data_IF_950134800485
#
_entry.id   IF_950134800485
#
_cell.length_a   1.000
_cell.length_b   1.000
_cell.length_c   1.000
_cell.angle_alpha   90.00
_cell.angle_beta   90.00
_cell.angle_gamma   90.00
#
_symmetry.space_group_name_H-M   'P 1'
#
loop_
_entity.id
_entity.type
_entity.pdbx_description
1 polymer ?
#
# COMPACT_ATOMS: atom_id res chain seq x y z
N UNK A 1 30.59 30.83 15.89
CA UNK A 1 29.24 30.32 16.86
C UNK A 1 28.15 30.28 15.54
N UNK A 2 27.90 29.32 14.63
CA UNK A 2 27.06 28.99 13.66
C UNK A 2 25.76 28.97 14.90
N UNK A 3 24.86 29.69 14.38
CA UNK A 3 23.19 29.57 15.31
C UNK A 3 22.72 28.55 14.36
N UNK A 4 22.41 27.14 14.34
CA UNK A 4 21.74 26.31 13.82
C UNK A 4 20.06 26.59 14.08
N UNK A 5 19.70 27.07 13.18
CA UNK A 5 17.71 27.56 13.56
C UNK A 5 17.52 26.21 13.23
N UNK A 6 15.93 25.97 14.28
CA UNK A 6 15.11 25.59 14.12
C UNK A 6 14.23 24.86 13.11
N UNK A 7 14.65 23.83 12.06
CA UNK A 7 13.56 23.67 11.57
C UNK A 7 12.18 23.73 11.91
N UNK A 8 11.35 24.79 11.56
CA UNK A 8 9.77 24.54 11.88
C UNK A 8 9.04 23.78 11.13
N UNK A 9 8.63 22.62 11.93
CA UNK A 9 7.81 22.11 11.85
C UNK A 9 6.64 22.40 10.31
N UNK A 10 6.50 22.95 9.46
CA UNK A 10 5.37 23.23 8.58
C UNK A 10 3.97 21.89 9.26
N UNK A 11 3.39 22.25 10.44
CA UNK A 11 2.25 21.51 10.70
C UNK A 11 0.89 22.26 9.55
N UNK A 12 0.65 21.58 8.54
CA UNK A 12 -0.94 22.07 7.91
C UNK A 12 -1.62 21.80 8.30
N UNK A 13 -2.01 22.29 9.28
CA UNK A 13 -3.94 21.79 10.03
C UNK A 13 -4.76 22.00 8.51
N UNK A 14 -4.90 21.28 8.36
CA UNK A 14 -5.95 20.66 7.11
C UNK A 14 -7.33 21.21 8.24
N UNK A 15 -7.58 22.11 7.85
CA UNK A 15 -9.07 22.53 8.64
C UNK A 15 -10.11 21.64 7.61
N UNK A 16 -10.63 21.20 8.54
CA UNK A 16 -11.91 19.97 8.16
C UNK A 16 -13.52 20.47 7.31
N UNK A 17 -12.89 20.01 5.99
CA UNK A 17 -14.11 20.34 5.39
C UNK A 17 -14.88 18.87 5.15
N UNK A 18 -15.87 18.28 5.62
CA UNK A 18 -16.55 17.13 5.13
C UNK A 18 -17.33 17.01 3.62
N UNK A 19 -16.19 15.73 3.67
CA UNK A 19 -16.35 15.52 2.61
C UNK A 19 -16.54 13.48 2.55
N UNK A 20 -17.36 12.85 2.93
CA UNK A 20 -17.25 11.81 2.93
C UNK A 20 -16.18 11.09 1.85
N UNK A 21 -15.34 10.35 2.38
CA UNK A 21 -15.09 8.99 2.11
C UNK A 21 -14.11 9.12 0.34
N UNK A 22 -13.56 10.01 -0.27
CA UNK A 22 -12.59 10.47 -0.97
C UNK A 22 -11.62 10.62 -0.82
N UNK A 23 -10.48 9.69 -2.11
CA UNK A 23 -8.63 9.94 -2.06
C UNK A 23 -8.67 11.45 -2.39
N UNK A 24 -7.51 11.79 -1.52
CA UNK A 24 -7.24 13.24 -1.73
C UNK A 24 -5.66 12.86 -2.42
N UNK A 25 -5.50 13.36 -3.80
CA UNK A 25 -4.20 13.77 -4.82
C UNK A 25 -3.46 14.34 -3.95
N UNK A 26 -2.42 14.14 -4.15
CA UNK A 26 -1.15 14.88 -3.66
C UNK A 26 -0.86 16.03 -4.75
N UNK A 27 -0.87 17.13 -4.67
CA UNK A 27 -0.61 18.21 -5.46
C UNK A 27 0.80 17.73 -5.82
N UNK A 28 1.80 17.59 -4.92
CA UNK A 28 3.20 17.03 -4.98
C UNK A 28 3.73 15.98 -4.47
N UNK A 29 4.33 15.01 -5.29
CA UNK A 29 4.57 13.46 -4.99
C UNK A 29 6.03 13.49 -3.91
N UNK A 30 5.97 13.07 -3.05
CA UNK A 30 7.08 12.62 -2.14
C UNK A 30 8.37 12.08 -2.71
N UNK A 31 9.72 13.06 -2.69
CA UNK A 31 10.71 12.62 -3.46
C UNK A 31 11.31 11.52 -2.72
N UNK A 32 12.43 10.66 -3.63
CA UNK A 32 13.05 10.06 -3.02
C UNK A 32 13.63 10.30 -1.19
N UNK A 33 14.10 11.33 -1.42
CA UNK A 33 14.79 11.67 -0.28
C UNK A 33 13.90 11.50 1.19
N UNK A 34 11.94 12.08 1.17
CA UNK A 34 11.24 11.99 1.93
C UNK A 34 10.74 10.62 2.00
N UNK A 35 11.03 10.29 1.29
CA UNK A 35 10.03 8.27 1.62
C UNK A 35 11.30 8.13 2.09
N UNK A 36 12.64 8.14 1.92
CA UNK A 36 13.97 7.84 2.85
C UNK A 36 14.00 8.22 4.31
N UNK A 37 13.19 9.29 4.47
CA UNK A 37 13.42 9.80 5.80
C UNK A 37 12.08 9.16 6.45
N UNK A 38 11.23 8.93 6.40
CA UNK A 38 9.91 8.48 6.08
C UNK A 38 9.73 7.34 6.98
N UNK A 39 10.71 6.43 5.82
CA UNK A 39 10.68 4.69 5.96
C UNK A 39 11.93 4.40 6.80
N UNK A 40 13.15 5.37 6.48
CA UNK A 40 14.48 4.87 7.00
C UNK A 40 14.78 3.85 5.51
N UNK A 41 16.26 4.07 5.32
CA UNK A 41 16.78 3.14 4.22
C UNK A 41 16.57 1.53 3.78
N UNK A 42 16.54 0.97 4.52
CA UNK A 42 16.20 -0.43 4.51
C UNK A 42 14.56 -0.95 4.06
N UNK A 43 13.48 0.00 4.68
CA UNK A 43 12.31 -0.31 4.02
C UNK A 43 12.12 0.43 3.20
N UNK A 44 12.89 1.72 2.95
CA UNK A 44 12.51 2.38 1.25
C UNK A 44 12.81 1.29 0.33
N UNK A 45 13.85 0.60 0.61
CA UNK A 45 14.57 -0.17 -0.25
C UNK A 45 13.01 -1.83 -0.80
N UNK A 46 13.01 -2.08 0.60
CA UNK A 46 11.42 -3.12 0.70
C UNK A 46 10.14 -2.31 -0.29
N UNK A 47 10.14 -0.43 -0.14
CA UNK A 47 8.82 -0.23 -0.82
C UNK A 47 9.44 -0.30 -2.22
N UNK A 48 10.35 0.13 -3.03
CA UNK A 48 10.96 0.15 -4.06
C UNK A 48 10.81 -1.40 -4.79
N UNK A 49 11.59 -2.73 -4.28
CA UNK A 49 11.42 -3.61 -4.58
C UNK A 49 10.02 -4.10 -4.49
N UNK A 50 8.96 -3.82 -3.77
CA UNK A 50 7.53 -4.25 -3.65
C UNK A 50 6.79 -3.72 -5.26
N UNK A 51 7.14 -2.50 -5.45
CA UNK A 51 6.47 -1.37 -6.29
C UNK A 51 7.24 -2.23 -7.56
N UNK A 52 8.43 -2.28 -7.93
CA UNK A 52 9.31 -3.08 -8.92
C UNK A 52 7.96 -4.37 -9.32
N UNK A 53 7.94 -5.08 -8.50
CA UNK A 53 7.61 -6.48 -8.86
C UNK A 53 6.46 -6.36 -9.14
N UNK A 54 5.45 -5.59 -8.58
CA UNK A 54 3.98 -4.80 -9.26
C UNK A 54 4.00 -4.24 -10.32
N UNK A 55 4.64 -3.63 -11.11
CA UNK A 55 5.41 -3.15 -12.32
C UNK A 55 5.56 -3.91 -13.13
N UNK A 56 6.39 -4.87 -12.66
CA UNK A 56 6.52 -6.27 -13.71
C UNK A 56 6.11 -6.99 -14.43
N UNK A 57 5.15 -6.80 -13.24
CA UNK A 57 3.54 -7.79 -13.71
C UNK A 57 1.63 -7.21 -14.51
N UNK A 58 2.15 -5.72 -14.00
CA UNK A 58 1.12 -4.88 -14.24
C UNK A 58 1.09 -3.65 -14.78
N UNK A 59 0.45 -3.31 -15.60
CA UNK A 59 0.65 -2.28 -16.39
C UNK A 59 -0.58 -1.20 -15.53
N UNK A 60 -0.60 -0.42 -14.55
CA UNK A 60 -1.56 0.25 -13.83
C UNK A 60 -0.98 1.56 -14.18
N UNK A 61 -2.84 2.48 -13.98
CA UNK A 61 -2.02 4.30 -13.17
C UNK A 61 -1.78 3.44 -11.73
N UNK A 62 -0.52 5.11 -11.76
CA UNK A 62 -0.10 4.81 -9.80
C UNK A 62 -0.78 6.78 -9.69
N UNK A 63 -1.10 6.24 -8.36
CA UNK A 63 -1.87 7.44 -7.96
C UNK A 63 -1.26 7.79 -6.30
N UNK A 64 -1.12 8.50 -6.04
CA UNK A 64 -0.14 9.45 -4.74
C UNK A 64 -1.36 9.95 -4.14
N UNK A 65 -2.09 9.26 -3.06
CA UNK A 65 -3.03 10.44 -2.02
C UNK A 65 -2.24 10.63 -0.53
N UNK A 66 -3.04 11.45 -0.03
CA UNK A 66 -2.92 11.23 1.27
C UNK A 66 -3.49 10.07 1.97
N UNK A 67 -2.37 9.76 3.12
CA UNK A 67 -3.08 8.24 3.64
C UNK A 67 -3.80 8.38 4.78
N UNK A 68 -5.25 9.35 5.06
CA UNK A 68 -6.03 9.20 5.67
C UNK A 68 -5.62 9.27 7.35
N UNK A 69 -6.27 8.84 7.78
CA UNK A 69 -6.18 9.37 9.44
C UNK A 69 -4.87 8.56 10.14
N UNK A 70 -4.62 7.36 9.73
CA UNK A 70 -3.50 6.56 10.23
C UNK A 70 -2.01 6.55 9.71
N UNK A 71 -2.02 6.88 8.06
CA UNK A 71 -0.75 6.83 7.19
C UNK A 71 -0.53 8.03 6.63
N UNK A 72 0.56 8.35 6.19
CA UNK A 72 1.07 9.59 6.10
C UNK A 72 1.07 9.64 4.58
N UNK A 73 1.15 8.98 3.64
CA UNK A 73 1.11 8.25 1.91
C UNK A 73 0.33 7.04 1.79
N UNK A 74 -0.70 7.84 1.04
CA UNK A 74 -0.68 6.24 0.11
C UNK A 74 -0.57 6.28 -1.48
N UNK A 75 -0.27 5.26 -2.18
CA UNK A 75 0.14 4.74 -3.68
C UNK A 75 -0.48 3.99 -4.14
N UNK A 76 -1.39 4.21 -4.56
CA UNK A 76 -2.47 3.33 -5.45
C UNK A 76 -2.42 3.01 -6.71
N UNK A 77 -2.43 1.51 -6.70
CA UNK A 77 -2.25 0.82 -8.39
C UNK A 77 -3.78 0.70 -8.74
N UNK A 78 -3.97 1.28 -9.32
CA UNK A 78 -5.70 1.09 -10.18
C UNK A 78 -5.36 0.92 -11.81
N UNK A 79 -6.91 0.62 -12.79
CA UNK A 79 -6.98 0.90 -13.64
C UNK A 79 -8.59 0.46 -14.10
N UNK A 80 -9.17 1.38 -14.84
CA UNK A 80 -10.53 1.53 -15.28
C UNK A 80 -11.24 1.37 -14.47
N UNK A 81 -11.31 2.45 -13.00
CA UNK A 81 -11.81 2.59 -11.84
C UNK A 81 -11.90 1.71 -10.91
N UNK A 82 -11.00 0.09 -11.32
CA UNK A 82 -11.35 -0.62 -10.24
C UNK A 82 -9.65 -0.72 -9.64
N UNK A 83 -9.81 -0.20 -8.44
CA UNK A 83 -8.04 -1.11 -7.56
C UNK A 83 -7.35 -2.08 -7.83
N UNK A 84 -6.43 -2.30 -8.03
CA UNK A 84 -5.51 -3.87 -7.60
C UNK A 84 -5.26 -4.15 -6.26
N UNK A 85 -4.56 -2.91 -6.17
CA UNK A 85 -3.83 -2.62 -4.28
C UNK A 85 -3.23 -1.24 -3.67
N UNK A 86 -3.11 -1.31 -2.70
CA UNK A 86 -2.57 0.67 -1.90
C UNK A 86 -1.08 -0.27 -1.45
N UNK A 87 -0.47 0.85 -1.36
CA UNK A 87 0.72 0.82 -0.54
C UNK A 87 0.54 2.27 0.49
N UNK A 88 1.00 2.01 1.56
CA UNK A 88 0.84 2.83 2.25
C UNK A 88 2.61 3.23 3.19
N UNK A 89 2.54 4.46 3.70
CA UNK A 89 4.01 4.90 4.40
C UNK A 89 3.52 5.71 5.74
N UNK A 90 4.37 5.46 6.70
CA UNK A 90 4.28 5.84 7.79
C UNK A 90 5.43 5.75 8.59
N UNK A 91 5.73 6.48 9.54
CA UNK A 91 7.24 6.61 9.79
C UNK A 91 7.74 4.87 10.67
N UNK A 92 8.73 4.69 9.82
CA UNK A 92 9.17 3.32 10.18
C UNK A 92 8.12 1.99 9.51
N UNK A 93 7.24 2.41 8.93
CA UNK A 93 6.51 1.44 8.50
C UNK A 93 5.72 1.16 6.73
N UNK A 94 5.54 0.14 6.10
CA UNK A 94 4.50 -0.10 5.04
C UNK A 94 3.47 -0.43 5.33
N UNK A 95 2.39 -0.42 4.45
CA UNK A 95 1.49 -0.87 4.75
C UNK A 95 1.15 -1.43 3.16
N UNK A 96 0.69 -2.61 2.95
CA UNK A 96 0.15 -2.98 1.61
C UNK A 96 -1.23 -3.70 2.29
N UNK A 97 -2.21 -2.83 1.47
CA UNK A 97 -3.17 -3.46 1.01
C UNK A 97 -4.08 -3.99 -0.11
N UNK A 98 -4.44 -5.27 0.22
CA UNK A 98 -5.51 -5.78 -0.70
C UNK A 98 -7.31 -6.33 0.03
N UNK A 99 -7.68 -5.91 -1.01
CA UNK A 99 -9.54 -5.88 -0.39
C UNK A 99 -9.66 -7.05 -1.44
N UNK A 100 -10.33 -7.71 -0.67
CA UNK A 100 -11.33 -9.04 -1.30
C UNK A 100 -12.15 -9.04 -1.51
N UNK A 101 -12.92 -9.18 -2.40
CA UNK A 101 -14.45 -9.12 -3.15
C UNK A 101 -15.05 -10.73 -2.38
N UNK A 102 -16.28 -11.12 -2.66
CA UNK A 102 -16.93 -12.10 -2.48
C UNK A 102 -16.16 -13.29 -2.84
N UNK A 103 -16.02 -13.17 -4.42
CA UNK A 103 -15.31 -14.56 -5.58
C UNK A 103 -13.80 -14.64 -5.19
N UNK A 104 -13.23 -13.39 -4.82
CA UNK A 104 -11.69 -13.58 -5.00
C UNK A 104 -11.14 -14.04 -3.56
N UNK A 105 -12.27 -14.35 -2.42
CA UNK A 105 -11.90 -14.69 -1.59
C UNK A 105 -12.29 -16.73 -1.22
N UNK A 106 -13.14 -16.40 -2.42
CA UNK A 106 -13.40 -18.28 -2.65
C UNK A 106 -12.07 -18.64 -3.54
N UNK A 107 -11.57 -17.67 -4.25
CA UNK A 107 -9.90 -18.01 -5.12
C UNK A 107 -9.03 -17.97 -4.05
N UNK A 108 -9.23 -17.60 -2.96
CA UNK A 108 -7.90 -17.59 -2.05
C UNK A 108 -8.03 -18.78 -1.09
N UNK A 109 -8.89 -19.51 -0.78
CA UNK A 109 -9.00 -20.45 -0.29
C UNK A 109 -8.64 -21.29 -1.17
N UNK A 110 -8.91 -22.14 -2.44
CA UNK A 110 -8.73 -22.74 -3.44
C UNK A 110 -7.12 -23.12 -3.71
N UNK A 111 -6.09 -21.45 -3.23
CA UNK A 111 -4.46 -21.02 -3.25
C UNK A 111 -3.98 -21.60 -2.12
N UNK A 112 -5.03 -21.53 -0.51
CA UNK A 112 -4.41 -21.11 0.22
C UNK A 112 -3.01 -21.62 1.21
N UNK A 113 -2.74 -23.25 0.61
CA UNK A 113 -1.99 -24.39 0.95
C UNK A 113 -0.76 -23.92 -0.03
N UNK A 114 -0.68 -22.88 -0.98
CA UNK A 114 0.58 -22.52 -1.69
C UNK A 114 0.81 -21.43 -1.29
N UNK A 115 0.52 -20.45 -0.38
CA UNK A 115 0.54 -19.35 0.73
C UNK A 115 1.33 -19.60 1.75
N UNK A 116 2.18 -18.63 2.37
CA UNK A 116 3.11 -18.68 4.07
C UNK A 116 2.00 -18.64 4.87
N UNK A 117 2.50 -19.36 5.88
CA UNK A 117 1.43 -19.27 6.95
C UNK A 117 0.80 -17.94 7.69
N UNK A 118 2.17 -17.00 7.45
CA UNK A 118 2.64 -15.36 7.74
C UNK A 118 1.27 -15.05 7.49
N UNK A 119 0.95 -15.25 5.48
CA UNK A 119 -0.13 -14.45 4.47
C UNK A 119 -1.53 -14.99 5.10
N UNK A 120 -1.54 -16.34 5.23
CA UNK A 120 -2.75 -16.55 5.90
C UNK A 120 -3.01 -16.36 7.12
N UNK A 121 -2.50 -16.23 8.56
CA UNK A 121 -2.73 -15.71 9.28
C UNK A 121 -3.44 -14.13 9.20
N UNK A 122 -2.32 -13.53 8.85
CA UNK A 122 -2.73 -11.55 8.40
C UNK A 122 -4.38 -11.73 7.41
N UNK A 123 -4.52 -12.50 6.66
CA UNK A 123 -5.53 -12.76 5.81
C UNK A 123 -6.78 -13.47 6.96
N UNK A 124 -6.74 -14.05 7.29
CA UNK A 124 -7.76 -14.34 8.80
C UNK A 124 -8.29 -13.82 9.77
N UNK A 125 -6.99 -12.89 10.25
CA UNK A 125 -7.28 -12.19 11.23
C UNK A 125 -7.71 -10.86 10.74
N UNK A 126 -8.20 -10.42 9.40
CA UNK A 126 -8.10 -9.39 8.30
C UNK A 126 -10.15 -9.54 8.60
N UNK A 127 -10.30 -7.60 8.49
CA UNK A 127 -12.38 -7.92 8.98
C UNK A 127 -12.81 -7.42 7.40
N UNK A 128 -13.84 -8.41 7.48
CA UNK A 128 -14.84 -8.44 5.86
C UNK A 128 -15.70 -6.99 6.42
N UNK A 129 -15.67 -6.23 5.32
CA UNK A 129 -16.92 -5.04 5.57
C UNK A 129 -17.85 -5.23 4.09
N UNK A 130 -18.24 -4.00 4.13
CA UNK A 130 -19.63 -4.23 2.98
C UNK A 130 -18.84 -4.51 1.86
N UNK A 131 -17.44 -3.60 0.92
CA UNK A 131 -17.21 -3.83 0.01
C UNK A 131 -16.10 -4.81 -0.27
N UNK A 132 -15.74 -5.80 1.01
CA UNK A 132 -14.76 -6.94 1.00
C UNK A 132 -13.90 -7.06 1.82
N UNK A 133 -13.65 -7.94 2.07
CA UNK A 133 -12.31 -8.26 3.32
C UNK A 133 -10.70 -7.72 3.17
N UNK A 134 -10.78 -6.65 4.08
CA UNK A 134 -9.32 -5.58 3.81
C UNK A 134 -8.25 -6.18 4.36
N UNK A 135 -7.38 -6.50 3.93
CA UNK A 135 -6.37 -7.52 4.32
C UNK A 135 -4.98 -6.70 4.17
N UNK A 136 -4.47 -5.96 5.48
CA UNK A 136 -3.44 -5.21 5.40
C UNK A 136 -2.23 -6.16 5.79
N UNK A 137 -1.40 -6.24 5.05
CA UNK A 137 -0.24 -6.45 5.18
C UNK A 137 1.25 -5.13 5.59
N UNK A 138 1.84 -5.85 6.45
CA UNK A 138 3.06 -5.00 6.80
C UNK A 138 4.55 -5.72 6.41
N UNK A 139 4.76 -5.49 4.91
CA UNK A 139 6.46 -5.69 4.94
C UNK A 139 7.70 -5.30 5.23
N UNK A 140 7.98 -5.95 6.18
CA UNK A 140 9.36 -5.96 6.20
C UNK A 140 10.60 -5.71 5.68
N UNK A 141 10.30 -7.15 4.79
CA UNK A 141 11.77 -7.46 4.33
C UNK A 141 10.82 -8.04 2.82
N UNK A 142 11.32 -8.69 1.93
CA UNK A 142 11.18 -9.23 0.68
C UNK A 142 10.43 -10.83 0.85
N UNK A 143 10.39 -10.80 2.02
CA UNK A 143 10.40 -12.80 1.91
C UNK A 143 8.56 -13.34 1.58
N UNK A 144 7.89 -12.37 1.40
CA UNK A 144 6.58 -12.85 0.91
C UNK A 144 6.04 -11.94 -0.24
N UNK A 145 7.11 -11.45 -0.97
CA UNK A 145 6.54 -10.55 -2.14
C UNK A 145 6.10 -11.55 -3.52
N UNK A 146 6.51 -13.13 -3.33
CA UNK A 146 5.68 -13.93 -4.49
C UNK A 146 4.11 -14.44 -3.78
N UNK A 147 4.31 -14.67 -2.42
CA UNK A 147 2.87 -14.79 -1.81
C UNK A 147 1.98 -13.64 -2.33
N UNK A 148 2.20 -12.55 -2.37
CA UNK A 148 1.58 -10.93 -2.24
C UNK A 148 1.44 -10.99 -4.00
N UNK A 149 2.12 -11.51 -5.13
CA UNK A 149 2.04 -11.49 -6.33
C UNK A 149 0.96 -12.50 -6.45
N UNK A 150 1.23 -13.67 -6.30
CA UNK A 150 -0.37 -14.59 -6.03
C UNK A 150 -1.39 -14.26 -5.48
N UNK A 151 -1.57 -13.41 -5.00
CA UNK A 151 -3.10 -12.79 -4.02
C UNK A 151 -3.19 -11.73 -5.28
N UNK A 152 -2.21 -10.96 -5.94
CA UNK A 152 -2.92 -10.20 -6.75
C UNK A 152 -2.71 -10.68 -7.62
N UNK A 153 -2.57 -11.46 -8.68
CA UNK A 153 -3.46 -12.89 -9.16
C UNK A 153 -4.90 -13.05 -9.84
N UNK A 154 -5.15 -13.11 -8.21
CA UNK A 154 -6.80 -13.42 -7.75
C UNK A 154 -7.00 -12.63 -8.04
N UNK A 155 -7.28 -11.10 -7.79
CA UNK A 155 -7.74 -10.14 -8.17
C UNK A 155 -7.90 -9.71 -9.59
N UNK A 156 -6.72 -9.61 -10.39
CA UNK A 156 -6.72 -9.58 -11.48
C UNK A 156 -5.17 -10.34 -12.62
N UNK A 157 -5.19 -10.87 -13.15
CA UNK A 157 -4.43 -11.76 -14.37
C UNK A 157 -3.67 -10.40 -14.88
N UNK A 158 -2.43 -10.90 -14.46
CA UNK A 158 -1.13 -9.99 -15.21
C UNK A 158 -1.60 -9.56 -16.31
N UNK A 159 -1.28 -8.33 -16.57
CA UNK A 159 -1.65 -7.72 -17.96
C UNK A 159 -0.43 -7.22 -19.07
N UNK A 160 1.23 -7.45 -18.08
CA UNK A 160 2.27 -7.27 -18.65
C UNK A 160 2.55 -8.73 -19.55
N UNK A 161 3.37 -8.30 -20.55
CA UNK A 161 4.21 -9.33 -21.41
C UNK A 161 5.77 -9.86 -20.64
#
# INVERSE_FOLDING_TARGET
MIKVLPVKFIIYRIEQIGICGGDIMLENIPSQSIMTELLGQSLYEVWQALCSSIDEKYDMEQLWNTGGKNWTYEYKYRRGGKTLCSLYAKSNCIGFMIIFGKDERTKFEAIRNTLSTVVCRQYDEAKIYRDGKWVMFEPANTADFDNYMKLLAIKRKPNRK
#
